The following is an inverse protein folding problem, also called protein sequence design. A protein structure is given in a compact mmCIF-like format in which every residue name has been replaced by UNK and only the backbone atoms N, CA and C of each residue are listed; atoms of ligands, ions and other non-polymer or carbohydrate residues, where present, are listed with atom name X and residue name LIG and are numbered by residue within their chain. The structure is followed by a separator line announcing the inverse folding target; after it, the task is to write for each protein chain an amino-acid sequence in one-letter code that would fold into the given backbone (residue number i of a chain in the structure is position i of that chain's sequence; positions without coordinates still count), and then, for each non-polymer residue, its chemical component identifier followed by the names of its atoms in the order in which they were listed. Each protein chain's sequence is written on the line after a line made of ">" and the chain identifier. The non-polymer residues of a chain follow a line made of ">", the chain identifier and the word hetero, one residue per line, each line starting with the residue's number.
data_IF_474127621812
#
_entry.id   IF_474127621812
#
_cell.length_a   1.000
_cell.length_b   1.000
_cell.length_c   1.000
_cell.angle_alpha   90.00
_cell.angle_beta   90.00
_cell.angle_gamma   90.00
#
_symmetry.space_group_name_H-M   'P 1'
#
loop_
_entity.id
_entity.type
_entity.pdbx_description
1 polymer ?
#
# COMPACT_ATOMS: atom_id res chain seq x y z
N UNK A 1 -27.69 25.72 10.28
CA UNK A 1 -26.91 23.80 11.41
C UNK A 1 -25.87 23.33 10.56
N UNK A 2 -25.00 23.58 11.17
CA UNK A 2 -24.13 22.72 10.98
C UNK A 2 -24.46 21.46 10.91
N UNK A 3 -24.17 20.85 9.90
CA UNK A 3 -24.11 18.96 9.55
C UNK A 3 -22.75 18.20 10.19
N UNK A 4 -23.10 17.76 11.32
CA UNK A 4 -21.68 16.65 11.58
C UNK A 4 -21.46 15.92 10.23
N UNK A 5 -19.92 15.92 10.30
CA UNK A 5 -19.23 15.22 8.98
C UNK A 5 -19.50 13.74 9.62
N UNK A 6 -20.10 13.12 8.59
CA UNK A 6 -19.86 11.62 8.54
C UNK A 6 -18.58 11.27 8.91
N UNK A 7 -18.87 10.25 10.27
CA UNK A 7 -17.50 9.54 10.44
C UNK A 7 -16.87 8.47 9.44
N UNK A 8 -16.30 9.36 8.79
CA UNK A 8 -14.98 8.27 8.36
C UNK A 8 -14.14 8.36 9.10
N UNK A 9 -14.50 6.79 9.36
CA UNK A 9 -12.69 6.42 10.07
C UNK A 9 -11.64 6.81 9.50
N UNK A 10 -10.52 7.47 10.56
CA UNK A 10 -9.94 8.43 10.34
C UNK A 10 -8.41 7.23 9.44
N UNK A 11 -8.27 7.46 8.26
CA UNK A 11 -7.08 6.84 7.67
C UNK A 11 -6.24 6.87 8.41
N UNK A 12 -5.03 5.93 9.01
CA UNK A 12 -3.92 6.50 9.44
C UNK A 12 -3.17 5.47 8.23
N UNK A 13 -1.85 6.42 8.59
CA UNK A 13 -0.61 5.95 7.23
C UNK A 13 -0.37 4.36 7.35
N UNK A 14 -0.90 3.57 8.39
CA UNK A 14 -0.72 2.13 8.65
C UNK A 14 -1.94 1.92 7.97
N UNK A 15 -3.08 2.20 7.69
CA UNK A 15 -4.39 1.66 7.25
C UNK A 15 -3.81 1.26 5.99
N UNK A 16 -4.72 -0.35 5.20
CA UNK A 16 -4.57 -0.95 3.96
C UNK A 16 -5.03 -0.34 2.96
N UNK A 17 -4.37 0.31 1.65
CA UNK A 17 -4.89 0.95 0.85
C UNK A 17 -6.00 0.13 0.12
N UNK A 18 -6.44 -0.72 0.61
CA UNK A 18 -7.88 -0.88 0.03
C UNK A 18 -8.65 -0.03 0.93
N UNK A 19 -8.75 0.07 2.03
CA UNK A 19 -9.60 0.93 3.00
C UNK A 19 -9.84 2.45 2.59
N UNK A 20 -8.78 2.65 1.56
CA UNK A 20 -8.54 4.15 0.99
C UNK A 20 -10.28 4.35 -0.21
N UNK A 21 -10.37 3.00 -1.23
CA UNK A 21 -11.21 2.71 -1.95
C UNK A 21 -12.34 2.61 -1.74
N UNK A 22 -13.70 2.81 -2.35
CA UNK A 22 -15.24 2.20 -2.29
C UNK A 22 -15.30 2.33 -3.71
N UNK A 23 -16.09 0.84 -3.70
CA UNK A 23 -17.16 0.84 -4.84
C UNK A 23 -16.18 0.33 -5.96
N UNK A 24 -16.95 1.03 -7.32
CA UNK A 24 -15.79 0.79 -8.35
C UNK A 24 -14.39 0.99 -8.42
N UNK A 25 -13.52 1.78 -7.72
CA UNK A 25 -12.58 2.02 -7.33
C UNK A 25 -12.05 0.89 -6.80
N UNK A 26 -12.52 0.11 -5.41
CA UNK A 26 -12.00 -0.47 -5.08
C UNK A 26 -12.14 -1.98 -5.93
N UNK A 27 -13.17 -2.18 -6.40
CA UNK A 27 -13.06 -3.25 -7.88
C UNK A 27 -12.33 -3.31 -8.57
N UNK A 28 -11.82 -2.18 -9.58
CA UNK A 28 -10.52 -1.82 -10.01
C UNK A 28 -8.84 -1.95 -9.36
N UNK A 29 -8.91 -1.50 -8.33
CA UNK A 29 -7.92 -1.85 -7.64
C UNK A 29 -7.72 -3.35 -7.21
N UNK A 30 -8.42 -4.13 -6.98
CA UNK A 30 -8.46 -5.75 -6.74
C UNK A 30 -8.40 -6.21 -7.45
N UNK A 31 -8.87 -5.94 -8.96
CA UNK A 31 -8.67 -7.14 -10.19
C UNK A 31 -7.25 -7.32 -10.29
N UNK A 32 -6.99 -8.60 -10.16
CA UNK A 32 -5.51 -8.88 -10.74
C UNK A 32 -4.96 -8.81 -11.86
N UNK A 33 -6.05 -8.66 -13.00
CA UNK A 33 -5.71 -8.29 -14.50
C UNK A 33 -5.57 -7.03 -14.60
N UNK A 34 -5.30 -6.34 -13.93
CA UNK A 34 -5.36 -4.87 -13.97
C UNK A 34 -3.48 -4.34 -14.07
N UNK A 35 -3.39 -3.62 -14.81
CA UNK A 35 -1.70 -3.18 -14.85
C UNK A 35 -0.91 -2.91 -13.81
N UNK A 36 -1.26 -2.45 -12.54
CA UNK A 36 -0.86 -1.96 -11.70
C UNK A 36 -0.71 -3.44 -10.92
N UNK A 37 -1.31 -4.41 -10.84
CA UNK A 37 -1.20 -5.66 -10.11
C UNK A 37 -0.79 -6.32 -10.85
N UNK A 38 -0.48 -6.17 -12.50
CA UNK A 38 0.24 -7.00 -13.02
C UNK A 38 1.97 -6.22 -13.20
N UNK A 39 1.92 -5.34 -12.96
CA UNK A 39 3.10 -4.90 -13.00
C UNK A 39 4.07 -4.86 -11.63
N UNK A 40 3.31 -4.88 -10.68
CA UNK A 40 3.51 -4.97 -9.04
C UNK A 40 4.48 -6.38 -8.86
N UNK A 41 3.49 -7.62 -9.21
CA UNK A 41 3.71 -8.86 -9.74
C UNK A 41 4.91 -9.54 -10.38
N UNK A 42 4.91 -8.54 -11.76
CA UNK A 42 6.05 -9.35 -12.91
C UNK A 42 7.09 -8.62 -12.83
N UNK A 43 7.41 -7.26 -12.17
CA UNK A 43 8.43 -5.94 -11.78
C UNK A 43 8.71 -6.20 -10.70
N UNK A 44 7.45 -5.53 -10.24
CA UNK A 44 8.78 -5.37 -8.10
C UNK A 44 8.79 -6.12 -7.78
N UNK A 45 8.02 -6.91 -7.40
CA UNK A 45 8.19 -8.10 -6.01
C UNK A 45 9.20 -9.39 -7.11
N UNK A 46 9.42 -8.94 -7.87
CA UNK A 46 10.58 -10.15 -9.08
C UNK A 46 12.26 -9.52 -8.89
N UNK A 47 12.42 -8.16 -8.52
CA UNK A 47 13.35 -6.99 -7.91
C UNK A 47 14.36 -8.32 -7.01
N UNK A 48 15.65 -8.61 -6.93
CA UNK A 48 16.27 -8.87 -5.98
C UNK A 48 16.84 -8.31 -5.13
N UNK A 49 16.51 -8.24 -4.22
CA UNK A 49 16.90 -7.00 -2.88
C UNK A 49 18.11 -7.53 -2.49
N UNK A 50 18.41 -8.71 -2.09
CA UNK A 50 19.57 -8.80 -2.11
C UNK A 50 20.66 -8.21 -2.65
N UNK A 51 21.12 -7.40 -3.48
CA UNK A 51 21.53 -6.67 -3.85
C UNK A 51 22.00 -5.32 -3.18
N UNK A 52 20.85 -4.90 -2.63
CA UNK A 52 20.63 -3.90 -1.77
C UNK A 52 20.85 -3.99 -0.06
N UNK A 53 21.01 -5.10 -0.19
CA UNK A 53 21.28 -6.22 1.53
C UNK A 53 22.32 -4.96 2.44
N UNK A 54 23.30 -4.04 1.61
CA UNK A 54 24.44 -3.55 2.70
C UNK A 54 23.47 -2.08 3.17
N UNK A 55 22.69 -1.57 2.12
CA UNK A 55 21.76 -0.28 2.78
C UNK A 55 20.74 -0.77 3.64
N UNK A 56 20.56 -1.83 3.95
CA UNK A 56 19.18 -2.13 5.01
C UNK A 56 19.60 -3.06 5.98
N UNK A 57 19.20 -2.93 6.94
CA UNK A 57 19.46 -4.36 8.01
C UNK A 57 17.91 -4.60 8.32
N UNK A 58 17.78 -6.48 8.83
CA UNK A 58 16.45 -7.14 8.49
C UNK A 58 16.47 -6.75 9.87
N UNK A 59 17.32 -6.79 11.16
CA UNK A 59 17.06 -6.73 12.52
C UNK A 59 17.32 -5.80 13.23
N UNK A 60 18.09 -4.94 12.51
CA UNK A 60 17.81 -3.38 12.85
C UNK A 60 16.97 -2.54 11.91
N UNK A 61 15.72 -2.25 12.41
CA UNK A 61 15.00 -1.19 11.96
C UNK A 61 15.50 0.40 11.44
N UNK A 62 15.50 1.35 10.70
CA UNK A 62 15.83 2.65 10.90
C UNK A 62 16.19 2.93 11.69
N UNK A 63 17.50 3.35 11.90
CA UNK A 63 18.38 3.57 13.51
C UNK A 63 17.97 5.11 14.13
N UNK A 64 16.72 5.51 13.33
CA UNK A 64 16.00 6.46 14.08
C UNK A 64 14.60 6.77 14.37
N UNK A 65 13.88 5.28 14.48
CA UNK A 65 12.54 5.38 14.54
C UNK A 65 12.42 4.82 16.31
#
# INVERSE_FOLDING_TARGET
>A
MFKKSSESGQLNIFTSSKSLFSGNSLKMYEDKQAWHNQFRKQITMRIDENIFRPLYCKDNGTPNA
#
